data_IF_004556562304
#
_entry.id   IF_004556562304
#
_cell.length_a   1.000
_cell.length_b   1.000
_cell.length_c   1.000
_cell.angle_alpha   90.00
_cell.angle_beta   90.00
_cell.angle_gamma   90.00
#
_symmetry.space_group_name_H-M   'P 1'
#
loop_
_entity.id
_entity.type
_entity.pdbx_description
1 polymer ?
#
# COMPACT_ATOMS: atom_id res chain seq x y z
N UNK A 1 15.09 -22.91 17.19
CA UNK A 1 14.28 -23.39 17.73
C UNK A 1 12.60 -23.12 17.60
N UNK A 2 11.63 -23.33 17.25
CA UNK A 2 10.30 -22.43 17.50
C UNK A 2 9.40 -23.06 18.24
N UNK A 3 9.49 -22.15 19.61
CA UNK A 3 8.47 -23.11 20.38
C UNK A 3 7.08 -23.45 20.18
N UNK A 4 7.14 -24.29 20.73
CA UNK A 4 4.98 -24.55 20.72
C UNK A 4 4.31 -23.58 20.87
N UNK A 5 4.61 -22.65 21.60
CA UNK A 5 3.51 -21.14 22.05
C UNK A 5 3.48 -20.37 20.82
N UNK A 6 4.93 -20.51 19.73
CA UNK A 6 5.01 -19.17 19.25
C UNK A 6 3.72 -20.09 18.33
N UNK A 7 3.74 -21.41 17.57
CA UNK A 7 3.33 -21.45 16.85
C UNK A 7 1.15 -21.16 17.09
N UNK A 8 1.29 -21.90 18.31
CA UNK A 8 -0.62 -21.44 18.47
C UNK A 8 -0.72 -20.28 18.72
N UNK A 9 0.49 -19.37 18.92
CA UNK A 9 -0.31 -17.42 18.90
C UNK A 9 -0.30 -17.10 17.56
N UNK A 10 0.62 -17.83 16.48
CA UNK A 10 0.56 -17.15 15.08
C UNK A 10 -0.70 -17.79 14.83
N UNK A 11 -1.19 -19.30 14.51
CA UNK A 11 -2.33 -19.83 13.98
C UNK A 11 -3.79 -18.95 15.04
N UNK A 12 -3.67 -19.03 16.34
CA UNK A 12 -5.01 -18.10 16.64
C UNK A 12 -4.91 -16.67 16.45
N UNK A 13 -3.90 -16.03 15.61
CA UNK A 13 -3.61 -14.44 14.94
C UNK A 13 -4.49 -15.06 13.18
N UNK A 14 -4.06 -15.89 13.36
CA UNK A 14 -4.77 -16.22 11.78
C UNK A 14 -5.87 -16.85 11.94
N UNK A 15 -6.51 -17.08 12.90
CA UNK A 15 -7.73 -17.44 13.04
C UNK A 15 -8.72 -16.54 13.26
N UNK A 16 -8.38 -15.32 13.87
CA UNK A 16 -9.21 -14.58 14.67
C UNK A 16 -9.40 -13.65 13.80
N UNK A 17 -8.29 -13.58 12.40
CA UNK A 17 -8.50 -12.64 11.46
C UNK A 17 -9.04 -13.25 10.18
N UNK A 18 -9.17 -14.58 10.29
CA UNK A 18 -10.10 -15.36 8.83
C UNK A 18 -11.31 -15.43 9.39
N UNK A 19 -12.27 -14.85 9.74
CA UNK A 19 -13.81 -14.90 10.18
C UNK A 19 -14.18 -13.66 9.27
N UNK A 20 -13.33 -12.30 8.95
CA UNK A 20 -13.60 -11.46 8.04
C UNK A 20 -13.18 -10.92 7.03
N UNK A 21 -12.00 -11.63 6.94
CA UNK A 21 -10.75 -11.19 6.16
C UNK A 21 -11.24 -12.73 4.14
N UNK A 22 -10.82 -12.00 3.10
CA UNK A 22 -10.93 -13.05 2.05
C UNK A 22 -9.29 -13.89 2.60
N UNK A 23 -9.59 -15.52 2.05
CA UNK A 23 -8.65 -16.10 2.77
C UNK A 23 -7.34 -15.80 2.58
N UNK A 24 -6.34 -16.04 3.08
CA UNK A 24 -4.94 -15.44 2.79
C UNK A 24 -4.51 -16.48 1.79
N UNK A 25 -4.36 -15.74 0.85
CA UNK A 25 -3.56 -16.79 -0.43
C UNK A 25 -2.45 -17.73 -0.92
N UNK A 26 -2.47 -18.73 -0.53
CA UNK A 26 -1.58 -20.11 -0.59
C UNK A 26 -0.50 -19.31 -1.49
N UNK A 27 0.58 -19.12 -1.60
CA UNK A 27 1.80 -18.84 -2.02
C UNK A 27 1.71 -19.32 -3.92
N UNK A 28 1.32 -20.16 -4.07
CA UNK A 28 0.83 -20.46 -5.44
C UNK A 28 0.03 -19.91 -6.31
N UNK A 29 -0.91 -19.79 -5.53
CA UNK A 29 -2.16 -18.79 -6.36
C UNK A 29 -1.35 -17.51 -6.66
N UNK A 30 -0.08 -17.03 -6.25
CA UNK A 30 0.28 -15.56 -6.48
C UNK A 30 0.27 -15.01 -8.39
N UNK A 31 1.10 -16.47 -9.25
CA UNK A 31 0.94 -16.62 -10.37
C UNK A 31 -0.82 -16.25 -11.40
N UNK A 32 -1.47 -16.62 -10.73
CA UNK A 32 -3.23 -16.75 -10.93
C UNK A 32 -3.23 -15.78 -10.77
N UNK A 33 -3.57 -15.33 -9.65
CA UNK A 33 -3.88 -13.54 -9.02
C UNK A 33 -3.26 -12.48 -9.89
N UNK A 34 -1.93 -12.29 -10.26
CA UNK A 34 -1.42 -11.73 -11.21
C UNK A 34 -1.68 -10.98 -12.41
N UNK A 35 -2.93 -12.62 -13.48
CA UNK A 35 -3.07 -12.91 -14.25
C UNK A 35 -4.63 -12.48 -13.77
N UNK A 36 -5.34 -13.01 -12.90
CA UNK A 36 -7.03 -12.05 -12.53
C UNK A 36 -7.05 -10.76 -12.27
N UNK A 37 -5.84 -9.80 -11.61
CA UNK A 37 -6.05 -8.45 -11.83
C UNK A 37 -5.77 -8.17 -13.21
N UNK A 38 -4.59 -8.37 -13.72
CA UNK A 38 -4.52 -8.00 -15.23
C UNK A 38 -5.41 -7.74 -15.95
N UNK A 39 -6.28 -9.23 -16.01
CA UNK A 39 -7.90 -9.44 -16.57
C UNK A 39 -8.62 -7.97 -16.26
N UNK A 40 -9.10 -7.66 -14.70
CA UNK A 40 -9.50 -7.39 -14.47
C UNK A 40 -9.68 -5.81 -14.67
N UNK A 41 -7.97 -5.57 -14.26
CA UNK A 41 -7.90 -3.97 -14.74
C UNK A 41 -8.30 -4.02 -16.56
N UNK A 42 -8.10 -4.75 -17.56
CA UNK A 42 -8.07 -4.44 -18.73
C UNK A 42 -9.92 -4.30 -19.01
N UNK A 43 -10.78 -4.62 -18.02
CA UNK A 43 -12.20 -4.82 -18.16
C UNK A 43 -12.55 -3.24 -18.17
N UNK A 44 -11.77 -2.50 -17.29
CA UNK A 44 -12.23 -0.87 -16.66
C UNK A 44 -12.09 0.15 -17.82
N UNK A 45 -13.06 0.94 -17.87
CA UNK A 45 -13.01 2.46 -18.45
C UNK A 45 -11.56 3.14 -18.44
N UNK A 46 -10.80 3.34 -17.17
CA UNK A 46 -9.81 3.32 -16.66
C UNK A 46 -8.50 2.61 -17.10
N UNK A 47 -8.74 1.57 -17.48
CA UNK A 47 -8.01 0.53 -17.59
C UNK A 47 -6.28 1.35 -18.20
N UNK A 48 -6.19 2.11 -18.76
CA UNK A 48 -5.12 2.65 -19.41
C UNK A 48 -4.19 3.26 -18.26
N UNK A 49 -5.24 4.30 -17.56
CA UNK A 49 -4.66 5.13 -16.41
C UNK A 49 -4.04 3.95 -15.45
N UNK A 50 -4.84 2.92 -15.11
CA UNK A 50 -4.45 2.19 -14.48
C UNK A 50 -3.12 1.40 -14.76
N UNK A 51 -2.98 0.97 -15.96
CA UNK A 51 -1.54 0.05 -16.64
C UNK A 51 -0.41 1.29 -15.94
N UNK A 52 -0.85 2.72 -15.96
CA UNK A 52 -0.25 3.87 -16.25
C UNK A 52 1.05 3.90 -14.79
N UNK A 53 -0.56 3.77 -13.91
CA UNK A 53 0.04 4.17 -12.38
C UNK A 53 0.80 2.65 -12.27
N UNK A 54 0.56 1.28 -12.30
CA UNK A 54 1.63 0.04 -12.41
C UNK A 54 2.73 0.24 -12.86
N UNK A 55 3.00 1.28 -14.29
CA UNK A 55 4.59 1.19 -14.68
C UNK A 55 5.17 2.52 -14.28
N UNK A 56 4.59 3.52 -13.67
CA UNK A 56 5.28 4.64 -13.19
C UNK A 56 3.99 4.96 -12.28
N UNK A 57 4.55 3.89 -10.91
CA UNK A 57 4.47 4.43 -9.74
C UNK A 57 4.38 6.19 -9.49
N UNK A 58 3.25 6.69 -9.11
CA UNK A 58 2.71 7.99 -8.48
C UNK A 58 3.60 8.51 -7.76
N UNK A 59 4.25 7.77 -7.00
CA UNK A 59 5.05 7.81 -5.68
C UNK A 59 5.99 6.40 -5.24
N UNK A 60 7.71 6.61 -5.01
CA UNK A 60 8.03 5.43 -5.07
C UNK A 60 7.73 4.87 -3.37
N UNK A 61 7.71 3.54 -3.21
CA UNK A 61 7.47 2.52 -2.12
C UNK A 61 8.97 3.07 -1.41
N UNK A 62 9.68 3.97 -1.14
CA UNK A 62 10.72 4.23 0.01
C UNK A 62 10.43 4.83 1.14
N UNK A 63 11.57 4.77 1.92
CA UNK A 63 11.95 5.64 3.31
C UNK A 63 12.28 6.84 2.82
N UNK A 64 10.67 8.03 2.95
CA UNK A 64 11.32 9.19 3.19
C UNK A 64 11.70 9.55 4.42
N UNK A 65 12.73 10.92 4.45
CA UNK A 65 12.65 11.78 5.68
C UNK A 65 11.41 12.93 5.51
N UNK A 66 10.85 13.01 6.59
CA UNK A 66 9.79 14.30 6.90
C UNK A 66 10.26 15.09 8.49
N UNK A 67 10.18 16.33 7.85
CA UNK A 67 10.40 16.77 8.84
C UNK A 67 9.05 16.79 10.26
N UNK A 68 8.77 16.62 10.92
CA UNK A 68 7.64 16.37 12.03
C UNK A 68 8.11 17.74 13.13
N UNK A 69 7.13 18.51 13.44
CA UNK A 69 7.32 19.45 14.62
C UNK A 69 7.17 18.31 16.11
N UNK A 70 7.50 18.63 16.79
CA UNK A 70 7.69 17.95 18.49
C UNK A 70 6.55 18.30 19.48
N UNK A 71 5.89 19.56 19.10
CA UNK A 71 4.63 20.02 19.68
C UNK A 71 3.92 20.92 19.09
N UNK A 72 2.88 21.34 18.90
CA UNK A 72 2.72 22.38 18.35
C UNK A 72 2.48 23.97 18.67
N UNK A 73 3.27 24.52 17.57
CA UNK A 73 3.99 25.77 17.43
C UNK A 73 5.24 26.01 18.19
N UNK A 74 6.64 24.54 18.36
CA UNK A 74 7.34 24.50 18.55
C UNK A 74 8.97 24.75 17.95
N UNK A 75 9.78 25.49 17.84
CA UNK A 75 10.43 26.03 17.05
C UNK A 75 11.34 24.28 16.93
N UNK A 76 11.00 23.19 17.19
CA UNK A 76 11.69 21.91 17.12
C UNK A 76 11.30 20.78 16.77
N UNK A 77 11.80 20.83 15.79
CA UNK A 77 11.45 19.53 14.72
C UNK A 77 12.30 18.03 14.57
N UNK A 78 11.82 16.98 14.30
CA UNK A 78 11.99 15.92 14.55
C UNK A 78 12.08 15.02 13.16
N UNK A 79 13.20 14.94 12.37
CA UNK A 79 13.17 13.98 11.44
C UNK A 79 12.73 12.48 11.62
N UNK A 80 11.58 11.92 10.59
CA UNK A 80 11.13 10.67 11.09
C UNK A 80 10.84 10.00 9.46
N UNK A 81 11.02 8.93 9.59
CA UNK A 81 11.21 7.77 8.61
C UNK A 81 9.41 7.57 8.19
N UNK A 82 9.22 7.81 6.81
CA UNK A 82 7.67 7.59 6.80
C UNK A 82 7.43 7.04 5.37
N UNK A 83 7.10 5.99 5.09
CA UNK A 83 6.87 5.63 3.64
C UNK A 83 5.55 6.64 3.18
N UNK A 84 5.85 7.07 1.99
CA UNK A 84 4.85 7.75 0.94
C UNK A 84 3.97 6.99 0.54
N UNK A 85 2.69 7.55 1.01
CA UNK A 85 1.42 7.09 0.68
C UNK A 85 0.42 7.80 0.05
N UNK A 86 -0.47 7.61 -0.49
CA UNK A 86 -1.22 8.62 -0.83
C UNK A 86 -2.22 10.15 -0.48
N UNK A 87 -1.82 9.39 1.15
CA UNK A 87 -2.54 10.18 1.92
C UNK A 87 -1.38 11.24 2.53
N UNK A 88 -0.01 11.26 2.10
CA UNK A 88 1.02 11.97 3.02
C UNK A 88 1.62 12.71 1.63
N UNK A 89 0.87 11.98 0.60
CA UNK A 89 2.22 12.78 -0.96
C UNK A 89 1.78 14.22 -0.87
N UNK A 90 2.90 14.73 -1.03
CA UNK A 90 2.77 16.39 -1.53
C UNK A 90 1.36 16.76 -2.70
N UNK A 91 0.51 17.91 -2.35
CA UNK A 91 -0.29 18.20 -2.98
C UNK A 91 0.25 18.01 -4.15
N UNK A 92 0.82 18.45 -4.73
CA UNK A 92 1.28 18.36 -6.27
C UNK A 92 1.54 16.95 -7.05
N UNK A 93 1.60 16.23 -5.98
CA UNK A 93 1.41 14.76 -6.94
C UNK A 93 0.21 14.13 -7.37
N UNK A 94 -0.53 14.89 -5.92
CA UNK A 94 -2.31 14.62 -5.90
C UNK A 94 -2.92 15.45 -7.19
N UNK A 95 -2.43 16.10 -7.29
CA UNK A 95 -3.42 17.35 -8.42
C UNK A 95 -2.73 16.76 -9.84
N UNK A 96 -1.58 16.39 -10.09
CA UNK A 96 -1.18 15.84 -10.99
C UNK A 96 -2.02 14.57 -11.89
N UNK A 97 -1.61 13.67 -10.41
CA UNK A 97 -2.79 12.36 -10.85
C UNK A 97 -4.20 13.21 -11.20
N UNK A 98 -5.11 13.16 -10.62
CA UNK A 98 -6.27 13.74 -10.76
C UNK A 98 -6.48 14.60 -12.33
N UNK A 99 -5.61 15.57 -12.59
CA UNK A 99 -5.56 15.90 -13.70
C UNK A 99 -5.61 14.94 -14.60
N UNK A 100 -4.62 13.90 -14.39
CA UNK A 100 -4.55 12.63 -15.72
C UNK A 100 -5.47 11.88 -15.64
N UNK A 101 -6.49 11.89 -14.76
CA UNK A 101 -7.23 11.15 -14.56
C UNK A 101 -8.83 11.70 -15.52
N UNK A 102 -8.71 13.38 -15.59
CA UNK A 102 -9.46 13.59 -16.45
C UNK A 102 -9.54 14.05 -17.70
N UNK A 103 -8.38 13.62 -17.86
CA UNK A 103 -8.73 13.79 -19.18
C UNK A 103 -8.75 12.75 -20.25
#
# INVERSE_FOLDING_TARGET
>A
MQTQTSNTLHNAIMEADSKDRPPMLAPGNYVEWKSRIKRYIDTKPNHELIHYCFTNPPYKLDWKEKEVPISEGGPITRTERVHETYKNVSQEIRDQLNAEAEA
#
